data_IF_610196653460
#
_entry.id   IF_610196653460
#
_cell.length_a   1.000
_cell.length_b   1.000
_cell.length_c   1.000
_cell.angle_alpha   90.00
_cell.angle_beta   90.00
_cell.angle_gamma   90.00
#
_symmetry.space_group_name_H-M   'P 1'
#
loop_
_entity.id
_entity.type
_entity.pdbx_description
1 polymer ?
#
# COMPACT_ATOMS: atom_id res chain seq x y z
N UNK A 1 -25.42 -7.05 1.16
CA UNK A 1 -24.40 -7.74 0.70
C UNK A 1 -23.79 -7.68 -0.89
N UNK A 2 -21.91 -8.15 -0.89
CA UNK A 2 -22.08 -7.74 -1.95
C UNK A 2 -22.11 -9.35 -2.87
N UNK A 3 -22.20 -9.62 -4.24
CA UNK A 3 -22.60 -10.61 -4.90
C UNK A 3 -21.14 -11.28 -4.75
N UNK A 4 -20.96 -12.62 -4.79
CA UNK A 4 -19.71 -13.23 -4.57
C UNK A 4 -19.53 -13.42 -6.26
N UNK A 5 -18.00 -13.55 -6.14
CA UNK A 5 -17.58 -13.81 -8.00
C UNK A 5 -17.49 -12.89 -9.03
N UNK A 6 -17.77 -11.36 -8.41
CA UNK A 6 -17.95 -10.20 -8.77
C UNK A 6 -17.01 -9.19 -9.00
N UNK A 7 -16.45 -8.78 -9.59
CA UNK A 7 -15.42 -6.65 -9.78
C UNK A 7 -16.21 -5.58 -9.26
N UNK A 8 -16.15 -4.89 -8.58
CA UNK A 8 -16.61 -3.87 -7.69
C UNK A 8 -15.52 -2.84 -8.13
N UNK A 9 -16.07 -1.48 -8.99
CA UNK A 9 -15.01 -0.26 -9.22
C UNK A 9 -15.61 0.50 -8.33
N UNK A 10 -15.58 0.45 -6.88
CA UNK A 10 -16.10 1.58 -5.76
C UNK A 10 -14.69 1.60 -4.65
N UNK A 11 -14.82 2.81 -4.11
CA UNK A 11 -14.26 3.13 -3.02
C UNK A 11 -13.97 1.74 -1.92
N UNK A 12 -12.83 1.27 -1.58
CA UNK A 12 -12.73 0.59 -1.07
C UNK A 12 -13.49 0.27 0.44
N UNK A 13 -13.56 1.45 1.47
CA UNK A 13 -14.22 1.10 2.30
C UNK A 13 -16.20 1.52 2.59
N UNK A 14 -16.13 2.19 1.44
CA UNK A 14 -17.54 1.90 1.18
C UNK A 14 -17.68 0.89 0.42
N UNK A 15 -16.65 -0.04 -0.64
CA UNK A 15 -17.08 -1.81 -0.88
C UNK A 15 -17.43 -2.28 0.95
N UNK A 16 -15.94 -2.61 1.79
CA UNK A 16 -16.55 -3.44 2.62
C UNK A 16 -17.30 -2.87 3.87
N UNK A 17 -17.90 -1.74 3.30
CA UNK A 17 -18.99 -1.54 4.81
C UNK A 17 -20.32 -2.32 4.29
N UNK A 18 -20.07 -3.35 2.82
CA UNK A 18 -21.32 -3.76 2.72
C UNK A 18 -20.78 -5.03 2.75
N UNK A 19 -19.89 -5.39 3.20
CA UNK A 19 -19.61 -7.18 4.03
C UNK A 19 -20.32 -7.49 4.64
N UNK A 20 -20.33 -8.16 5.56
CA UNK A 20 -20.65 -8.54 6.67
C UNK A 20 -19.65 -8.82 7.65
N UNK A 21 -19.53 -8.77 8.99
CA UNK A 21 -18.79 -9.19 9.84
C UNK A 21 -18.05 -10.65 9.99
N UNK A 22 -17.05 -10.82 9.69
CA UNK A 22 -16.65 -12.61 10.09
C UNK A 22 -17.36 -13.27 8.76
N UNK A 23 -17.26 -12.40 7.55
CA UNK A 23 -17.71 -13.55 6.50
C UNK A 23 -16.29 -14.19 5.72
N UNK A 24 -15.49 -13.17 5.58
CA UNK A 24 -14.53 -13.63 4.76
C UNK A 24 -12.89 -14.22 5.44
N UNK A 25 -12.57 -15.37 4.40
CA UNK A 25 -11.46 -15.69 4.99
C UNK A 25 -10.56 -15.81 4.77
N UNK A 26 -10.16 -14.57 3.73
CA UNK A 26 -8.42 -14.02 3.23
C UNK A 26 -9.41 -12.71 2.60
N UNK A 27 -8.33 -11.66 3.35
CA UNK A 27 -8.22 -10.24 2.23
C UNK A 27 -6.31 -10.39 1.96
N UNK A 28 -6.68 -10.08 0.13
CA UNK A 28 -5.18 -9.80 -0.50
C UNK A 28 -5.58 -8.73 -0.62
N UNK A 29 -4.54 -7.96 -0.68
CA UNK A 29 -4.70 -6.05 -0.99
C UNK A 29 -3.19 -5.54 -1.01
N UNK A 30 -3.14 -4.85 -2.04
CA UNK A 30 -2.00 -4.09 -2.65
C UNK A 30 -2.44 -2.59 -2.99
N UNK A 31 -2.65 -1.87 -1.62
CA UNK A 31 -3.15 -0.47 -1.48
C UNK A 31 -2.03 0.35 -1.60
N UNK A 32 -2.81 1.82 -2.01
CA UNK A 32 -1.87 2.70 -2.48
C UNK A 32 -0.76 3.33 -1.37
N UNK A 33 0.49 3.72 -1.64
CA UNK A 33 1.78 3.26 -1.11
C UNK A 33 1.81 4.84 -0.80
N UNK A 34 1.58 5.59 0.44
CA UNK A 34 2.29 7.15 0.62
C UNK A 34 3.65 7.10 -0.04
N UNK A 35 3.65 7.14 -0.84
CA UNK A 35 5.38 7.76 -1.70
C UNK A 35 4.73 9.44 -1.77
N UNK A 36 5.13 9.77 -0.42
CA UNK A 36 5.78 11.06 -0.79
C UNK A 36 7.05 11.48 -1.10
N UNK A 37 7.24 11.40 -2.51
CA UNK A 37 8.00 11.57 -2.57
C UNK A 37 8.78 13.28 -3.38
N UNK A 38 8.70 13.57 -2.02
CA UNK A 38 9.61 15.06 -2.06
C UNK A 38 10.73 14.35 -1.72
N UNK A 39 11.30 14.41 -3.33
CA UNK A 39 12.39 14.00 -3.55
C UNK A 39 13.10 15.46 -2.91
N UNK A 40 13.77 15.81 -2.02
CA UNK A 40 14.67 16.97 -1.83
C UNK A 40 15.83 16.64 -2.36
N UNK A 41 15.96 15.35 -3.28
CA UNK A 41 17.13 15.38 -4.40
C UNK A 41 17.25 16.32 -5.70
N UNK A 42 16.22 17.41 -5.90
CA UNK A 42 16.69 18.50 -6.90
C UNK A 42 16.48 19.80 -6.05
N UNK A 43 16.46 20.25 -4.77
CA UNK A 43 17.34 20.59 -3.98
C UNK A 43 18.36 21.36 -3.65
N UNK A 44 19.12 19.78 -3.78
CA UNK A 44 20.23 20.10 -3.77
C UNK A 44 21.44 19.62 -4.84
N UNK A 45 21.10 19.99 -5.70
CA UNK A 45 21.75 19.62 -7.38
C UNK A 45 22.23 21.27 -7.53
N UNK A 46 23.53 20.90 -8.14
CA UNK A 46 24.38 22.43 -8.61
C UNK A 46 23.52 23.39 -9.66
N UNK A 47 23.30 24.13 -9.56
CA UNK A 47 22.66 24.93 -10.79
C UNK A 47 22.90 25.12 -11.96
N UNK A 48 23.05 23.81 -12.71
CA UNK A 48 24.07 23.68 -13.52
C UNK A 48 22.71 23.02 -14.82
N UNK A 49 22.75 23.31 -16.01
CA UNK A 49 21.86 23.54 -17.01
C UNK A 49 21.91 22.48 -17.28
N UNK A 50 20.94 21.38 -17.14
CA UNK A 50 20.55 19.59 -18.21
C UNK A 50 20.44 18.75 -17.04
N UNK A 51 19.51 18.87 -15.70
CA UNK A 51 19.02 18.20 -14.86
C UNK A 51 17.60 17.49 -15.25
N UNK A 52 17.01 18.08 -16.14
CA UNK A 52 15.99 17.67 -16.72
C UNK A 52 16.05 16.09 -17.68
N UNK A 53 16.73 16.07 -18.58
CA UNK A 53 17.24 14.28 -18.83
C UNK A 53 17.13 13.51 -17.73
N UNK A 54 17.27 13.39 -16.54
CA UNK A 54 16.70 12.56 -15.74
C UNK A 54 15.68 12.77 -14.42
N UNK A 55 15.13 13.44 -15.20
CA UNK A 55 13.95 13.79 -14.13
C UNK A 55 12.88 12.60 -14.78
N UNK A 56 12.97 11.42 -14.27
CA UNK A 56 11.98 10.37 -14.63
C UNK A 56 10.74 10.73 -13.44
N UNK A 57 9.92 11.65 -13.98
CA UNK A 57 8.64 11.72 -13.87
C UNK A 57 7.22 10.48 -13.75
N UNK A 58 7.44 9.25 -13.09
CA UNK A 58 6.67 8.59 -13.22
C UNK A 58 5.24 8.95 -12.70
N UNK A 59 4.22 9.85 -13.38
CA UNK A 59 3.02 10.32 -12.64
C UNK A 59 2.16 8.87 -13.15
N UNK A 60 1.95 8.23 -11.96
CA UNK A 60 0.95 6.93 -11.39
C UNK A 60 -0.25 7.74 -11.81
N UNK A 61 -0.77 8.79 -11.91
CA UNK A 61 -2.25 9.54 -12.07
C UNK A 61 -2.49 9.89 -11.14
N UNK A 62 -3.86 10.14 -10.99
CA UNK A 62 -4.45 11.38 -9.73
C UNK A 62 -5.03 10.53 -8.56
N UNK A 63 -4.99 9.15 -8.36
CA UNK A 63 -4.83 8.54 -7.08
C UNK A 63 -3.56 8.82 -6.03
N UNK A 64 -2.51 8.82 -6.90
CA UNK A 64 -1.24 9.32 -5.84
C UNK A 64 -1.62 10.82 -5.44
N UNK A 65 -2.15 11.89 -5.89
CA UNK A 65 -2.17 13.18 -5.78
C UNK A 65 -3.15 13.25 -4.61
N UNK A 66 -4.21 12.21 -4.31
CA UNK A 66 -5.38 12.38 -3.36
C UNK A 66 -4.57 12.44 -1.88
N UNK A 67 -5.68 13.16 -0.96
CA UNK A 67 -5.09 13.08 0.56
C UNK A 67 -4.92 11.61 0.91
N UNK A 68 -3.73 11.53 1.82
CA UNK A 68 -3.20 10.44 2.14
C UNK A 68 -4.21 9.05 2.92
N UNK A 69 -3.75 7.86 1.89
CA UNK A 69 -4.82 6.79 1.78
C UNK A 69 -4.73 6.12 3.08
N UNK A 70 -6.21 6.13 3.83
CA UNK A 70 -6.26 5.82 5.39
C UNK A 70 -6.05 4.08 5.56
N UNK A 71 -4.80 3.63 5.51
CA UNK A 71 -4.08 2.25 6.00
C UNK A 71 -5.07 2.04 7.06
N UNK A 72 -5.47 3.23 8.03
CA UNK A 72 -5.81 2.48 9.42
C UNK A 72 -7.18 2.24 9.59
N UNK A 73 -7.78 3.37 8.72
CA UNK A 73 -9.63 2.30 8.48
C UNK A 73 -9.65 0.95 7.48
N UNK A 74 -8.81 1.07 6.53
CA UNK A 74 -9.02 -0.32 5.87
C UNK A 74 -8.36 -1.51 6.70
N UNK A 75 -7.16 -1.36 7.54
CA UNK A 75 -7.21 -2.77 8.09
C UNK A 75 -7.81 -2.66 9.39
N UNK A 76 -8.79 -1.70 9.46
CA UNK A 76 -9.82 -2.00 10.59
C UNK A 76 -10.87 -2.34 10.32
N UNK A 77 -11.44 -2.15 9.01
CA UNK A 77 -12.53 -2.75 8.17
C UNK A 77 -12.38 -4.00 8.18
N UNK A 78 -11.15 -4.59 7.38
CA UNK A 78 -10.63 -5.94 7.57
C UNK A 78 -10.56 -6.81 8.44
N UNK A 79 -10.30 -6.30 9.67
CA UNK A 79 -10.20 -6.99 10.83
C UNK A 79 -11.77 -7.31 11.02
N UNK A 80 -12.90 -6.76 10.81
CA UNK A 80 -14.30 -6.75 11.20
C UNK A 80 -14.76 -7.31 10.20
N UNK A 81 -14.24 -7.72 8.79
CA UNK A 81 -14.71 -8.66 7.66
C UNK A 81 -14.37 -10.09 8.28
N UNK A 82 -13.05 -10.24 8.49
CA UNK A 82 -12.27 -11.09 8.77
C UNK A 82 -12.92 -12.24 9.83
N UNK A 83 -13.38 -13.68 9.39
CA UNK A 83 -13.67 -14.47 10.36
C UNK A 83 -12.95 -14.72 11.47
N UNK A 84 -12.94 -15.48 12.43
CA UNK A 84 -11.69 -15.73 13.53
C UNK A 84 -10.81 -17.02 12.64
N UNK A 85 -9.17 -17.08 12.87
CA UNK A 85 -8.58 -17.47 11.92
C UNK A 85 -8.48 -17.15 11.06
N UNK A 86 -9.21 -15.99 10.21
CA UNK A 86 -9.10 -15.83 8.91
C UNK A 86 -7.63 -14.71 8.42
N UNK A 87 -7.59 -14.67 7.41
CA UNK A 87 -6.01 -13.80 7.14
C UNK A 87 -6.18 -13.07 6.26
N UNK A 88 -4.92 -11.58 6.74
CA UNK A 88 -4.78 -10.84 5.97
C UNK A 88 -3.79 -10.67 5.11
N UNK A 89 -3.07 -10.33 4.08
CA UNK A 89 -1.48 -10.32 3.05
C UNK A 89 -2.21 -9.03 2.36
N UNK A 90 -0.78 -7.89 2.97
CA UNK A 90 -1.17 -6.43 2.36
C UNK A 90 0.24 -6.61 2.11
N UNK A 91 0.38 -5.81 0.67
CA UNK A 91 1.56 -5.14 0.40
C UNK A 91 1.43 -4.11 0.58
N UNK A 92 3.06 -3.37 0.84
CA UNK A 92 3.42 -2.54 1.28
C UNK A 92 4.97 -1.71 1.20
N UNK A 93 4.93 -0.43 1.15
CA UNK A 93 6.54 0.06 0.81
C UNK A 93 6.67 -0.57 2.07
N UNK A 94 8.28 -1.17 2.00
CA UNK A 94 9.57 -1.94 2.99
C UNK A 94 9.10 -0.89 3.86
N UNK A 95 9.66 0.27 3.43
CA UNK A 95 10.53 2.15 4.67
C UNK A 95 9.32 2.33 5.68
N UNK A 96 7.77 1.25 4.90
CA UNK A 96 6.95 1.94 5.96
C UNK A 96 5.84 1.51 6.45
N UNK A 97 6.29 -0.29 6.02
CA UNK A 97 5.92 -1.49 6.72
C UNK A 97 5.41 -1.50 7.98
N UNK A 98 6.60 -1.10 8.83
CA UNK A 98 6.51 -0.87 10.13
C UNK A 98 5.43 -0.45 11.03
N UNK A 99 4.72 0.98 10.15
CA UNK A 99 3.83 1.43 10.52
C UNK A 99 2.06 1.08 10.38
N UNK A 100 2.28 -0.33 9.04
CA UNK A 100 0.79 -0.99 9.11
C UNK A 100 1.11 -2.37 9.77
N UNK A 101 2.18 -2.87 10.33
CA UNK A 101 2.65 -3.62 11.34
C UNK A 101 1.75 -2.97 12.92
N UNK A 102 2.28 -2.23 13.15
CA UNK A 102 1.70 -1.06 14.22
C UNK A 102 0.07 -1.40 14.15
N UNK A 103 0.02 -0.63 13.36
CA UNK A 103 -1.96 -0.26 13.32
C UNK A 103 -2.38 -1.85 13.01
N UNK A 104 -1.81 -2.76 12.83
CA UNK A 104 -2.70 -4.42 13.00
C UNK A 104 -2.41 -4.61 14.34
N UNK A 105 -1.03 -4.68 15.00
CA UNK A 105 -1.31 -4.67 16.42
C UNK A 105 -2.39 -3.98 17.23
N UNK A 106 -2.60 -3.00 17.19
CA UNK A 106 -3.57 -2.17 17.96
C UNK A 106 -5.10 -2.16 16.87
N UNK A 107 -5.23 -2.99 16.05
CA UNK A 107 -6.68 -3.67 16.24
C UNK A 107 -7.00 -5.06 16.59
N UNK A 108 -6.03 -5.78 16.90
CA UNK A 108 -5.91 -6.86 16.90
C UNK A 108 -5.55 -8.38 16.36
N UNK A 109 -4.93 -7.60 15.40
CA UNK A 109 -4.08 -8.71 14.99
C UNK A 109 -3.60 -9.69 15.51
N UNK A 110 -3.08 -11.17 15.52
CA UNK A 110 -2.39 -11.83 16.43
C UNK A 110 -1.01 -12.69 15.03
N UNK A 111 -0.02 -12.86 15.60
CA UNK A 111 0.77 -13.60 14.51
C UNK A 111 1.63 -13.37 13.21
N UNK A 112 1.53 -11.65 13.57
CA UNK A 112 1.99 -10.92 12.37
C UNK A 112 3.53 -10.90 11.62
N UNK A 113 3.32 -11.91 10.50
CA UNK A 113 4.79 -12.32 10.02
C UNK A 113 4.91 -11.02 8.66
N UNK A 114 6.32 -11.23 8.70
CA UNK A 114 6.73 -10.16 7.06
C UNK A 114 7.22 -11.29 5.71
N UNK A 115 7.12 -11.22 5.02
CA UNK A 115 6.85 -11.99 3.61
C UNK A 115 7.75 -10.69 2.43
N UNK A 116 8.91 -11.54 2.16
CA UNK A 116 9.87 -10.71 1.26
C UNK A 116 9.14 -11.43 -0.01
N UNK A 117 9.15 -10.61 -0.65
CA UNK A 117 9.01 -11.12 -2.06
C UNK A 117 10.09 -10.33 -3.30
N UNK A 118 10.58 -11.66 -3.57
CA UNK A 118 12.11 -11.41 -4.36
C UNK A 118 11.73 -11.62 -5.95
N UNK A 119 12.09 -10.41 -6.85
CA UNK A 119 11.71 -10.25 -8.26
C UNK A 119 12.67 -10.77 -8.77
N UNK A 120 12.41 -11.74 -9.90
CA UNK A 120 13.54 -12.45 -11.03
C UNK A 120 14.11 -11.28 -11.26
N UNK A 121 13.29 -10.03 -11.81
CA UNK A 121 13.49 -9.33 -12.64
C UNK A 121 13.20 -7.96 -11.91
N UNK A 122 14.24 -7.52 -11.13
CA UNK A 122 13.57 -5.69 -10.62
C UNK A 122 14.01 -4.81 -11.10
N UNK A 123 13.06 -4.24 -11.11
CA UNK A 123 13.08 -2.46 -12.02
C UNK A 123 14.43 -1.51 -11.19
N UNK A 124 15.51 -1.54 -12.51
CA UNK A 124 16.47 -1.31 -11.71
C UNK A 124 16.32 0.19 -10.56
N UNK A 125 16.86 -0.09 -9.72
CA UNK A 125 16.72 0.92 -8.67
C UNK A 125 18.37 1.59 -8.71
N UNK A 126 18.63 2.66 -8.82
CA UNK A 126 19.54 3.62 -9.07
C UNK A 126 20.76 3.92 -8.10
N UNK A 127 21.68 2.13 -8.19
CA UNK A 127 22.36 2.23 -7.31
C UNK A 127 23.91 2.59 -7.82
N UNK A 128 24.60 3.57 -7.52
CA UNK A 128 25.78 3.93 -7.28
C UNK A 128 26.90 2.39 -7.72
N UNK A 129 26.75 2.28 -8.74
CA UNK A 129 27.91 0.75 -9.04
C UNK A 129 29.25 1.59 -8.87
N UNK A 130 30.56 1.16 -7.97
CA UNK A 130 31.46 1.33 -7.75
C UNK A 130 32.07 0.37 -9.41
#
# INVERSE_FOLDING_TARGET
MLEIDKIYQVDCLDGMSKIDDKSVSLILTDPPYEISRDSNYAKSAPTGKDTDRFRISIDFGDWDKQEAFDIGSMIKESYRCLKDGGYIVCFYDLWKIGVVKDVMIKVGFKQIRFIEWIKTNPVPINSKTN
#
